data_IF_586659825718
#
_entry.id   IF_586659825718
#
_cell.length_a   1.000
_cell.length_b   1.000
_cell.length_c   1.000
_cell.angle_alpha   90.00
_cell.angle_beta   90.00
_cell.angle_gamma   90.00
#
_symmetry.space_group_name_H-M   'P 1'
#
loop_
_entity.id
_entity.type
_entity.pdbx_description
1 polymer ?
#
# COMPACT_ATOMS: atom_id res chain seq x y z
N UNK A 1 12.92 -26.25 11.55
CA UNK A 1 11.81 -25.69 11.83
C UNK A 1 11.08 -25.97 13.49
N UNK A 2 10.37 -25.52 14.15
CA UNK A 2 10.74 -25.41 15.72
C UNK A 2 10.38 -26.98 16.17
N UNK A 3 11.11 -27.61 16.99
CA UNK A 3 10.58 -29.08 17.48
C UNK A 3 9.53 -29.24 17.71
N UNK A 4 8.83 -27.97 18.39
CA UNK A 4 7.51 -28.77 19.33
C UNK A 4 6.13 -28.75 17.52
N UNK A 5 6.57 -28.34 16.48
CA UNK A 5 6.12 -28.72 15.24
C UNK A 5 6.17 -29.75 14.83
N UNK A 6 5.17 -30.90 14.34
CA UNK A 6 5.21 -32.13 13.80
C UNK A 6 4.99 -31.18 11.70
N UNK A 7 6.09 -32.14 11.31
CA UNK A 7 5.69 -31.33 10.12
C UNK A 7 6.26 -32.30 8.74
N UNK A 8 6.06 -32.41 7.65
CA UNK A 8 6.75 -33.13 6.41
C UNK A 8 6.23 -32.22 4.86
N UNK A 9 7.26 -31.98 4.40
CA UNK A 9 7.42 -31.56 2.83
C UNK A 9 7.11 -32.62 1.94
N UNK A 10 7.18 -33.86 2.47
CA UNK A 10 6.54 -35.03 1.39
C UNK A 10 5.53 -34.67 0.76
N UNK A 11 5.18 -35.18 -0.74
CA UNK A 11 3.26 -35.27 -1.05
C UNK A 11 3.14 -36.52 -0.60
N UNK A 12 2.09 -36.63 -0.61
CA UNK A 12 0.90 -37.56 -0.61
C UNK A 12 1.57 -38.91 -0.93
N UNK A 13 1.78 -38.84 -2.61
CA UNK A 13 2.39 -40.33 -3.18
C UNK A 13 3.35 -40.54 -2.49
N UNK A 14 4.54 -39.59 -2.26
CA UNK A 14 5.63 -40.19 -1.72
C UNK A 14 5.57 -40.65 0.33
N UNK A 15 4.74 -40.27 0.77
CA UNK A 15 4.00 -41.08 2.33
C UNK A 15 3.65 -42.11 1.79
N UNK A 16 2.70 -42.60 0.99
CA UNK A 16 2.38 -43.47 0.35
C UNK A 16 3.58 -44.73 -0.08
N UNK A 17 4.69 -43.86 -0.66
CA UNK A 17 5.54 -45.16 -1.11
C UNK A 17 6.60 -45.47 0.26
N UNK A 18 6.77 -44.62 0.83
CA UNK A 18 7.84 -44.45 2.50
C UNK A 18 6.90 -45.86 3.35
N UNK A 19 5.53 -45.50 3.67
CA UNK A 19 4.54 -46.39 4.14
C UNK A 19 4.84 -47.65 3.32
N UNK A 20 4.51 -47.98 2.32
CA UNK A 20 4.87 -49.58 1.73
C UNK A 20 6.48 -49.85 1.97
N UNK A 21 7.42 -48.98 1.91
CA UNK A 21 8.70 -49.80 1.89
C UNK A 21 8.86 -49.71 3.75
N UNK A 22 8.33 -49.02 4.60
CA UNK A 22 7.91 -49.52 6.11
C UNK A 22 7.25 -50.90 6.09
N UNK A 23 6.53 -51.29 5.29
CA UNK A 23 5.82 -52.66 5.64
C UNK A 23 4.46 -52.65 5.29
N UNK A 24 3.85 -51.37 5.49
CA UNK A 24 2.46 -50.52 5.27
C UNK A 24 2.02 -49.99 3.93
N UNK A 25 1.85 -51.08 3.43
CA UNK A 25 1.44 -50.41 1.81
C UNK A 25 0.19 -49.74 1.76
N UNK A 26 -0.47 -48.37 1.55
CA UNK A 26 -1.45 -47.59 1.53
C UNK A 26 -1.88 -47.00 0.14
N UNK A 27 -2.65 -46.69 -0.04
CA UNK A 27 -3.07 -45.64 -1.03
C UNK A 27 -3.26 -44.04 -0.76
N UNK A 28 -3.32 -43.59 -1.44
CA UNK A 28 -3.10 -41.99 -1.41
C UNK A 28 -4.38 -41.22 -0.94
N UNK A 29 -5.52 -42.10 -0.99
CA UNK A 29 -6.66 -41.48 -0.12
C UNK A 29 -6.44 -41.91 1.19
N UNK A 30 -5.62 -43.01 1.42
CA UNK A 30 -6.02 -43.25 3.01
C UNK A 30 -4.55 -42.28 3.98
N UNK A 31 -3.84 -42.26 3.10
CA UNK A 31 -2.96 -40.91 3.22
C UNK A 31 -3.01 -39.83 3.24
N UNK A 32 -4.05 -39.16 2.95
CA UNK A 32 -5.38 -38.12 3.21
C UNK A 32 -5.92 -38.47 4.34
N UNK A 33 -6.68 -39.26 4.77
CA UNK A 33 -7.17 -39.82 5.53
C UNK A 33 -5.89 -39.39 6.67
N UNK A 34 -5.14 -40.33 7.08
CA UNK A 34 -4.17 -40.09 8.34
C UNK A 34 -4.01 -38.59 8.23
N UNK A 35 -3.49 -38.40 7.09
CA UNK A 35 -2.91 -36.35 7.89
C UNK A 35 -4.31 -35.48 7.61
N UNK A 36 -5.10 -35.85 7.91
CA UNK A 36 -6.55 -35.42 8.32
C UNK A 36 -6.74 -35.45 10.17
N UNK A 37 -6.89 -36.76 10.07
CA UNK A 37 -7.10 -37.43 11.83
C UNK A 37 -5.59 -37.49 12.37
N UNK A 38 -4.15 -36.91 12.01
CA UNK A 38 -3.19 -36.34 12.29
C UNK A 38 -3.09 -34.58 12.69
N UNK A 39 -4.50 -34.13 12.33
CA UNK A 39 -4.44 -33.02 12.17
C UNK A 39 -3.17 -32.35 11.20
N UNK A 40 -2.74 -32.28 10.83
CA UNK A 40 -1.94 -32.16 9.95
C UNK A 40 -2.39 -31.40 7.90
N UNK A 41 -2.61 -30.21 7.86
CA UNK A 41 -3.16 -29.78 6.81
C UNK A 41 -1.94 -28.50 5.82
N UNK A 42 -2.22 -28.50 4.89
CA UNK A 42 -1.23 -27.40 3.87
C UNK A 42 -1.25 -26.28 5.27
N UNK A 43 -0.44 -25.72 5.45
CA UNK A 43 -0.25 -24.19 5.90
C UNK A 43 0.90 -23.42 5.70
N UNK A 44 0.41 -22.13 5.78
CA UNK A 44 1.34 -21.06 4.94
C UNK A 44 1.96 -20.73 6.31
N UNK A 45 3.83 -20.21 6.20
CA UNK A 45 3.99 -19.49 6.95
C UNK A 45 3.58 -17.83 7.46
N UNK A 46 2.93 -18.06 8.63
CA UNK A 46 2.56 -16.48 8.93
C UNK A 46 3.38 -15.52 9.63
N UNK A 47 3.40 -14.41 8.83
CA UNK A 47 4.25 -13.29 9.11
C UNK A 47 3.46 -12.33 10.25
N UNK A 48 3.51 -13.11 11.82
CA UNK A 48 2.73 -12.65 12.51
C UNK A 48 3.93 -11.79 13.57
N UNK A 49 4.94 -12.19 13.66
CA UNK A 49 6.20 -11.61 14.28
C UNK A 49 6.72 -10.11 14.34
N UNK A 50 6.04 -9.44 14.64
CA UNK A 50 7.57 -8.10 14.68
C UNK A 50 8.45 -8.30 14.82
N UNK A 51 9.75 -7.34 14.02
CA UNK A 51 11.06 -7.14 14.59
C UNK A 51 10.61 -5.95 15.71
N UNK A 52 10.80 -6.33 17.50
CA UNK A 52 10.80 -5.33 17.94
C UNK A 52 9.30 -5.28 18.52
N UNK A 53 9.31 -4.57 19.91
CA UNK A 53 7.75 -3.93 21.13
C UNK A 53 8.03 -2.37 20.39
N UNK A 54 7.06 -1.71 19.57
CA UNK A 54 6.73 -0.79 20.05
C UNK A 54 5.62 -0.05 20.82
N UNK A 55 6.33 0.92 21.33
CA UNK A 55 5.56 1.56 22.48
C UNK A 55 4.42 2.20 22.50
N UNK A 56 3.07 1.63 22.76
CA UNK A 56 1.64 2.43 22.49
C UNK A 56 1.22 2.16 21.29
N UNK A 57 1.76 0.65 20.52
CA UNK A 57 1.56 0.50 19.83
C UNK A 57 -0.14 0.41 19.49
N UNK A 58 -0.91 -0.73 20.35
CA UNK A 58 -1.97 -0.89 20.45
C UNK A 58 -3.26 0.51 20.81
N UNK A 59 -3.01 1.43 21.58
CA UNK A 59 -2.96 2.68 21.50
C UNK A 59 -3.06 3.59 20.31
N UNK A 60 -2.54 3.65 19.46
CA UNK A 60 -2.02 4.12 17.91
C UNK A 60 -3.45 3.52 17.35
N UNK A 61 -3.60 1.59 17.07
CA UNK A 61 -5.19 1.66 16.68
C UNK A 61 -6.23 1.54 17.02
N UNK A 62 -5.91 1.77 18.15
CA UNK A 62 -7.16 2.15 18.79
C UNK A 62 -8.01 3.51 18.44
N UNK A 63 -6.47 4.67 18.89
CA UNK A 63 -6.97 5.91 17.97
C UNK A 63 -7.14 6.09 17.02
N UNK A 64 -6.60 5.19 15.71
CA UNK A 64 -6.69 5.17 14.49
C UNK A 64 -8.94 4.58 13.91
N UNK A 65 -9.15 3.77 15.07
CA UNK A 65 -10.48 3.19 14.98
C UNK A 65 -11.40 4.30 15.29
N UNK A 66 -10.78 5.22 16.65
CA UNK A 66 -11.55 6.59 17.04
C UNK A 66 -11.82 7.29 15.40
N UNK A 67 -10.92 7.69 15.10
CA UNK A 67 -10.69 8.79 13.55
C UNK A 67 -11.64 8.07 12.91
N UNK A 68 -11.14 6.76 12.40
CA UNK A 68 -12.56 6.49 11.70
C UNK A 68 -13.90 6.49 12.05
N UNK A 69 -13.94 6.50 12.89
CA UNK A 69 -15.79 6.61 12.96
C UNK A 69 -15.95 7.94 13.30
N UNK A 70 -15.10 8.73 13.87
CA UNK A 70 -15.79 10.72 13.34
C UNK A 70 -15.66 10.21 12.04
N UNK A 71 -14.41 10.29 11.20
CA UNK A 71 -14.75 10.63 9.68
C UNK A 71 -16.06 10.06 9.26
N UNK A 72 -16.43 9.08 9.52
CA UNK A 72 -17.66 8.20 8.93
C UNK A 72 -19.27 8.95 9.31
N UNK A 73 -18.81 9.19 10.49
CA UNK A 73 -19.81 9.96 11.55
C UNK A 73 -20.05 11.44 11.01
N UNK A 74 -19.28 12.35 10.68
CA UNK A 74 -18.92 13.62 10.14
C UNK A 74 -18.97 13.55 8.18
N UNK A 75 -19.36 12.39 8.03
CA UNK A 75 -19.01 12.07 6.22
C UNK A 75 -18.34 12.63 5.21
N UNK A 76 -16.77 12.75 6.11
CA UNK A 76 -15.61 13.40 6.24
C UNK A 76 -15.23 11.81 5.20
N UNK A 77 -14.36 12.56 3.93
CA UNK A 77 -13.26 11.74 3.46
C UNK A 77 -12.07 10.92 4.76
N UNK A 78 -11.79 9.94 3.77
CA UNK A 78 -10.84 9.03 5.03
C UNK A 78 -10.07 8.32 3.30
N UNK A 79 -8.93 8.64 3.20
CA UNK A 79 -8.29 7.49 2.32
C UNK A 79 -6.61 7.26 3.23
N UNK A 80 -6.92 6.04 2.34
CA UNK A 80 -5.52 5.14 2.93
C UNK A 80 -4.52 4.89 2.09
N UNK A 81 -3.46 5.62 1.78
CA UNK A 81 -2.09 6.35 1.08
C UNK A 81 -0.80 5.63 1.25
N UNK A 82 -0.42 5.20 0.10
CA UNK A 82 0.95 3.97 -0.01
C UNK A 82 1.27 4.16 -1.48
N UNK A 83 2.47 4.01 -1.74
CA UNK A 83 3.20 3.58 -3.02
C UNK A 83 3.45 1.95 -3.10
N UNK A 84 2.85 1.60 -4.03
CA UNK A 84 3.12 0.23 -4.26
C UNK A 84 4.85 -0.04 -4.79
N UNK A 85 5.40 -1.28 -4.86
CA UNK A 85 6.50 -1.63 -5.19
C UNK A 85 6.64 -0.78 -6.66
N UNK A 86 7.64 -0.15 -6.87
CA UNK A 86 7.73 0.60 -8.32
C UNK A 86 7.51 -0.82 -9.28
N UNK A 87 7.48 -0.53 -10.50
CA UNK A 87 7.30 -1.37 -11.77
C UNK A 87 8.24 -1.31 -12.58
N UNK A 88 8.80 -1.96 -13.38
CA UNK A 88 9.68 -1.92 -14.16
C UNK A 88 8.99 -1.96 -15.82
N UNK A 89 9.29 -0.94 -16.94
CA UNK A 89 8.90 -1.12 -18.12
C UNK A 89 10.13 -1.87 -19.43
N UNK A 90 9.30 -2.48 -20.07
CA UNK A 90 10.24 -3.72 -21.04
C UNK A 90 9.79 -5.14 -20.34
N UNK A 91 10.83 -6.09 -20.74
CA UNK A 91 10.58 -7.50 -20.76
C UNK A 91 10.91 -8.42 -19.30
N UNK A 92 10.03 -7.88 -18.00
CA UNK A 92 10.84 -8.14 -16.65
C UNK A 92 9.40 -9.00 -16.67
N UNK A 93 9.99 -10.37 -15.67
CA UNK A 93 9.00 -11.28 -14.82
C UNK A 93 8.14 -10.50 -13.66
N UNK A 94 6.94 -11.15 -14.05
CA UNK A 94 6.04 -11.01 -13.18
C UNK A 94 5.42 -12.42 -13.00
N UNK A 95 4.61 -12.40 -11.34
CA UNK A 95 3.98 -13.98 -11.33
C UNK A 95 3.31 -14.21 -11.58
N UNK A 96 2.74 -14.94 -12.29
CA UNK A 96 1.16 -15.49 -12.17
C UNK A 96 1.37 -16.55 -13.61
N UNK A 97 0.16 -17.09 -14.26
CA UNK A 97 -0.09 -17.63 -15.83
C UNK A 97 -0.81 -17.04 -16.43
N UNK A 98 -0.35 -17.10 -17.58
CA UNK A 98 -1.57 -16.81 -18.41
C UNK A 98 -1.57 -18.06 -19.95
N UNK A 99 -2.82 -17.93 -20.44
CA UNK A 99 -2.87 -19.05 -21.72
C UNK A 99 -1.83 -18.25 -22.71
N UNK A 100 -0.83 -18.69 -23.43
CA UNK A 100 -0.27 -18.50 -23.98
C UNK A 100 0.10 -19.70 -25.08
N UNK A 101 0.38 -18.93 -26.39
CA UNK A 101 0.93 -19.49 -27.94
C UNK A 101 2.01 -20.27 -28.05
N UNK A 102 2.93 -20.03 -27.30
CA UNK A 102 4.55 -20.30 -26.62
C UNK A 102 4.89 -19.71 -25.06
N UNK A 103 6.12 -19.75 -24.90
CA UNK A 103 6.96 -19.09 -23.74
C UNK A 103 6.92 -17.79 -24.12
N UNK A 104 7.15 -16.89 -23.61
CA UNK A 104 8.01 -15.17 -23.32
C UNK A 104 9.10 -15.49 -22.60
N UNK A 105 9.86 -14.90 -23.15
CA UNK A 105 11.15 -15.37 -22.71
C UNK A 105 11.41 -13.50 -21.65
N UNK A 106 11.66 -13.41 -20.75
CA UNK A 106 12.02 -12.40 -20.07
C UNK A 106 13.33 -12.29 -19.32
N UNK A 107 13.69 -10.89 -18.37
CA UNK A 107 14.74 -10.78 -17.94
C UNK A 107 14.76 -11.79 -16.40
N UNK A 108 15.60 -12.56 -16.42
CA UNK A 108 16.10 -13.77 -15.12
C UNK A 108 16.23 -12.77 -13.34
N UNK A 109 16.31 -11.33 -13.71
CA UNK A 109 16.56 -10.92 -13.07
C UNK A 109 16.29 -8.86 -13.22
N UNK A 110 15.48 -8.31 -12.11
CA UNK A 110 15.41 -7.05 -12.22
C UNK A 110 16.25 -5.89 -12.87
N UNK A 111 17.05 -5.96 -13.83
CA UNK A 111 18.47 -5.21 -14.38
C UNK A 111 17.72 -3.37 -14.83
N UNK A 112 17.54 -2.71 -13.62
CA UNK A 112 17.24 -1.36 -13.61
C UNK A 112 18.05 -0.55 -14.69
N UNK A 113 18.99 -0.87 -15.18
CA UNK A 113 19.14 -0.05 -16.38
C UNK A 113 19.28 -0.45 -17.91
N UNK A 114 18.70 -1.68 -17.44
CA UNK A 114 17.62 -2.29 -18.79
C UNK A 114 16.34 -1.68 -18.75
N UNK A 115 16.33 -0.93 -18.26
CA UNK A 115 14.53 -1.03 -18.23
C UNK A 115 14.07 0.53 -18.89
N UNK A 116 13.53 0.35 -19.78
CA UNK A 116 12.45 1.17 -20.95
C UNK A 116 11.94 2.60 -20.17
N UNK A 117 11.38 2.39 -18.66
CA UNK A 117 11.07 3.08 -17.73
C UNK A 117 10.98 2.57 -16.34
N UNK A 118 10.82 3.44 -15.38
CA UNK A 118 10.03 2.83 -13.97
C UNK A 118 8.91 3.57 -13.61
N UNK A 119 7.75 3.16 -13.02
CA UNK A 119 6.74 3.35 -12.53
C UNK A 119 6.85 3.71 -11.38
N UNK A 120 6.18 4.20 -10.70
CA UNK A 120 5.41 4.75 -8.92
C UNK A 120 4.55 4.86 -8.85
N UNK A 121 3.17 3.70 -8.94
CA UNK A 121 2.16 3.17 -8.49
C UNK A 121 1.85 3.75 -7.13
N UNK A 122 1.37 5.50 -7.15
CA UNK A 122 1.03 5.79 -6.13
C UNK A 122 -0.64 5.82 -5.77
N UNK A 123 -1.04 4.77 -4.78
CA UNK A 123 -2.58 4.54 -4.32
C UNK A 123 -2.90 5.08 -3.50
N UNK A 124 -4.16 5.86 -3.64
CA UNK A 124 -5.10 6.39 -3.00
C UNK A 124 -6.21 5.32 -2.31
N UNK A 125 -6.89 5.09 -1.41
CA UNK A 125 -7.71 4.22 -1.48
C UNK A 125 -8.69 4.65 -0.48
N UNK A 126 -10.45 4.88 -1.03
CA UNK A 126 -11.36 5.40 -0.27
C UNK A 126 -11.72 4.16 0.23
N UNK A 127 -12.09 3.80 1.72
CA UNK A 127 -12.56 2.84 2.43
C UNK A 127 -13.69 2.68 2.17
N UNK A 128 -14.35 3.97 2.20
CA UNK A 128 -15.94 3.76 2.53
C UNK A 128 -16.56 4.28 1.54
N UNK A 129 -15.97 4.09 0.39
CA UNK A 129 -16.53 4.10 -1.01
C UNK A 129 -15.80 2.53 -1.87
N UNK A 130 -14.93 2.29 -1.66
CA UNK A 130 -14.48 0.97 -1.89
C UNK A 130 -13.70 0.84 -3.20
N UNK A 131 -13.26 2.63 -3.60
CA UNK A 131 -13.08 2.85 -4.20
C UNK A 131 -11.49 2.98 -4.62
N UNK A 132 -10.35 2.88 -5.60
CA UNK A 132 -8.94 2.87 -5.26
C UNK A 132 -8.54 3.85 -6.81
N UNK A 133 -7.61 4.57 -6.42
CA UNK A 133 -7.18 5.45 -7.62
C UNK A 133 -5.70 5.68 -7.29
N UNK A 134 -5.16 4.97 -8.61
CA UNK A 134 -3.16 4.86 -8.60
C UNK A 134 -3.12 5.76 -9.77
N UNK A 135 -1.98 6.32 -9.35
CA UNK A 135 -1.34 7.67 -9.89
C UNK A 135 0.17 7.29 -9.91
N UNK A 136 0.32 6.55 -11.29
CA UNK A 136 1.49 6.69 -12.25
C UNK A 136 2.68 7.46 -12.15
N UNK A 137 3.37 7.90 -11.76
CA UNK A 137 4.51 8.57 -11.42
C UNK A 137 5.46 8.08 -12.27
N UNK A 138 6.13 8.75 -13.31
CA UNK A 138 7.17 8.32 -14.35
C UNK A 138 8.62 8.95 -14.01
N UNK A 139 8.78 9.41 -12.78
CA UNK A 139 9.78 9.91 -11.99
C UNK A 139 10.20 9.30 -10.72
N UNK A 140 9.92 10.31 -9.49
CA UNK A 140 10.29 9.55 -8.54
C UNK A 140 9.20 9.76 -7.30
N UNK A 141 9.45 8.74 -6.85
CA UNK A 141 8.26 8.74 -5.47
C UNK A 141 8.76 9.76 -4.23
N UNK A 142 7.80 11.18 -4.20
CA UNK A 142 8.56 11.76 -3.37
C UNK A 142 6.97 12.40 -2.61
N UNK A 143 7.51 13.02 -1.46
CA UNK A 143 6.39 13.65 -0.75
C UNK A 143 5.85 15.06 -1.75
N UNK A 144 6.13 15.34 -2.36
CA UNK A 144 5.77 16.73 -3.14
C UNK A 144 4.28 15.57 -4.31
N UNK A 145 4.86 14.35 -4.86
CA UNK A 145 4.05 13.64 -5.97
C UNK A 145 2.82 13.24 -4.79
N UNK A 146 3.04 12.78 -3.66
CA UNK A 146 1.81 11.88 -2.54
C UNK A 146 0.92 13.38 -2.60
N UNK A 147 1.34 14.22 -2.33
CA UNK A 147 0.26 15.37 -1.73
C UNK A 147 -0.05 15.78 -3.13
N UNK A 148 0.74 16.13 -3.78
CA UNK A 148 -0.15 16.60 -5.53
C UNK A 148 -1.05 15.73 -5.75
N UNK A 149 -0.67 13.38 -5.51
CA UNK A 149 -1.87 13.05 -6.05
C UNK A 149 -3.14 13.47 -5.22
N UNK A 150 -3.01 13.41 -3.78
CA UNK A 150 -4.04 14.04 -3.14
C UNK A 150 -5.11 15.08 -3.59
N UNK A 151 -4.22 16.39 -3.89
CA UNK A 151 -4.65 17.06 -4.74
C UNK A 151 -5.90 17.16 -6.08
N UNK A 152 -4.69 16.48 -6.94
CA UNK A 152 -5.54 15.89 -8.03
C UNK A 152 -7.08 14.62 -7.28
N UNK A 153 -6.89 13.59 -6.97
CA UNK A 153 -7.88 13.21 -6.12
C UNK A 153 -9.35 14.50 -5.54
N UNK A 154 -8.56 15.04 -4.81
CA UNK A 154 -10.24 16.02 -4.38
C UNK A 154 -10.13 16.53 -5.30
N UNK A 155 -9.88 17.32 -6.40
CA UNK A 155 -10.18 18.20 -7.63
C UNK A 155 -10.99 16.64 -8.75
N UNK A 156 -10.55 15.71 -8.57
CA UNK A 156 -11.61 15.36 -9.62
C UNK A 156 -12.42 14.13 -9.08
N UNK A 157 -12.54 14.49 -7.82
CA UNK A 157 -13.51 12.87 -7.67
C UNK A 157 -13.73 13.73 -5.77
N UNK A 158 -13.27 13.82 -4.81
CA UNK A 158 -13.08 14.11 -3.70
C UNK A 158 -14.38 15.32 -3.44
N UNK A 159 -14.28 16.13 -4.16
CA UNK A 159 -15.38 17.22 -3.97
C UNK A 159 -16.35 17.18 -4.34
N UNK A 160 -16.98 16.14 -5.56
CA UNK A 160 -17.94 15.53 -5.45
C UNK A 160 -18.75 14.02 -4.73
N UNK A 161 -17.74 13.58 -4.48
CA UNK A 161 -18.03 12.58 -3.32
C UNK A 161 -18.45 12.78 -2.14
N UNK A 162 -17.28 13.91 -1.29
CA UNK A 162 -17.74 15.05 0.12
C UNK A 162 -17.88 15.98 -0.50
N UNK A 163 -18.97 16.89 -0.58
CA UNK A 163 -19.17 18.19 -1.29
C UNK A 163 -19.07 19.03 0.00
N UNK A 164 -19.44 18.10 1.22
CA UNK A 164 -19.62 19.23 2.81
C UNK A 164 -18.15 19.06 3.51
N UNK A 165 -17.13 18.29 2.98
CA UNK A 165 -16.56 17.76 3.81
C UNK A 165 -15.65 19.28 4.55
N UNK A 166 -15.41 19.27 5.95
CA UNK A 166 -14.51 20.28 6.09
C UNK A 166 -13.15 19.16 7.18
N UNK A 167 -13.17 18.30 6.50
CA UNK A 167 -11.35 17.90 6.82
C UNK A 167 -10.97 16.58 5.96
N UNK A 168 -9.65 16.25 5.76
CA UNK A 168 -9.68 15.05 5.12
C UNK A 168 -8.40 14.05 5.74
N UNK A 169 -8.90 12.89 6.16
CA UNK A 169 -8.40 12.14 6.83
C UNK A 169 -7.22 11.00 6.00
N UNK A 170 -5.83 10.81 6.07
CA UNK A 170 -4.67 10.29 5.72
C UNK A 170 -4.43 9.15 6.17
N UNK A 171 -4.56 7.95 6.14
CA UNK A 171 -4.03 7.02 7.26
C UNK A 171 -2.86 6.38 6.14
N UNK A 172 -1.57 6.53 6.59
CA UNK A 172 -0.32 6.65 6.00
C UNK A 172 0.70 5.22 6.99
N UNK A 173 1.44 4.67 6.12
CA UNK A 173 2.34 4.48 6.58
C UNK A 173 3.73 5.24 7.65
N UNK A 174 4.56 4.65 8.64
CA UNK A 174 5.34 5.39 9.32
C UNK A 174 6.96 5.57 8.23
N UNK A 175 6.81 4.80 6.68
CA UNK A 175 7.93 5.07 6.33
C UNK A 175 7.62 5.17 4.74
N UNK A 176 8.83 5.37 3.84
CA UNK A 176 8.08 6.20 2.51
C UNK A 176 8.20 7.40 2.24
N UNK A 177 7.58 7.85 1.38
CA UNK A 177 7.66 9.46 1.27
C UNK A 177 6.88 10.45 1.80
N UNK A 178 5.65 9.38 2.36
CA UNK A 178 4.71 10.04 3.28
C UNK A 178 4.90 9.23 4.47
N UNK A 179 6.33 9.38 5.01
CA UNK A 179 6.71 8.86 6.27
C UNK A 179 6.36 9.95 7.86
N UNK A 180 6.08 9.09 9.23
CA UNK A 180 5.59 10.72 9.91
C UNK A 180 7.33 11.11 10.56
N UNK A 181 8.25 10.79 9.91
CA UNK A 181 9.56 11.67 10.61
C UNK A 181 9.42 12.55 9.35
N UNK A 182 9.23 12.43 8.06
CA UNK A 182 9.81 13.29 7.30
C UNK A 182 9.23 14.90 7.19
N UNK A 183 10.36 15.51 7.91
CA UNK A 183 9.50 17.38 7.71
C UNK A 183 9.58 17.64 5.89
N UNK A 184 9.68 17.24 4.80
CA UNK A 184 9.84 17.71 3.62
C UNK A 184 8.02 17.39 3.45
N UNK A 185 7.48 15.75 3.76
CA UNK A 185 6.29 15.53 4.04
C UNK A 185 5.38 16.27 4.41
N UNK A 186 5.77 16.66 5.83
CA UNK A 186 5.00 17.91 6.89
C UNK A 186 4.70 19.42 5.92
N UNK A 187 5.66 19.66 5.15
CA UNK A 187 5.67 20.77 4.40
C UNK A 187 4.96 20.82 3.47
N UNK A 188 4.65 19.96 2.40
CA UNK A 188 3.99 19.40 1.57
C UNK A 188 2.71 19.57 2.33
N UNK A 189 2.07 18.68 3.10
CA UNK A 189 1.23 18.57 3.58
C UNK A 189 0.20 20.17 4.38
N UNK A 190 1.41 20.82 4.80
CA UNK A 190 0.74 22.17 4.59
C UNK A 190 0.09 23.04 3.89
N UNK A 191 0.93 22.88 2.75
CA UNK A 191 0.72 23.27 1.04
C UNK A 191 -0.45 22.70 0.61
N UNK A 192 -0.62 21.17 0.67
CA UNK A 192 -2.04 20.81 0.31
C UNK A 192 -3.21 21.66 1.22
N UNK A 193 -2.97 21.30 2.78
CA UNK A 193 -4.25 22.07 3.33
C UNK A 193 -4.29 23.26 2.96
N UNK A 194 -3.42 24.36 2.75
CA UNK A 194 -3.61 25.70 1.91
C UNK A 194 -4.91 25.87 0.39
N UNK A 195 -4.45 24.89 -0.20
CA UNK A 195 -4.48 24.23 -1.68
C UNK A 195 -6.52 23.97 -1.29
N UNK A 196 -5.96 23.16 -0.36
CA UNK A 196 -7.82 22.42 -0.20
C UNK A 196 -8.82 23.62 0.54
N UNK A 197 -8.02 24.28 1.42
CA UNK A 197 -9.41 25.73 2.09
C UNK A 197 -9.50 24.50 3.13
N UNK A 198 -9.14 23.48 3.77
CA UNK A 198 -9.76 23.04 4.80
C UNK A 198 -8.69 21.86 5.52
N UNK A 199 -9.04 21.29 6.66
CA UNK A 199 -7.65 20.83 7.51
C UNK A 199 -7.80 19.52 6.83
N UNK A 200 -6.28 18.90 6.81
CA UNK A 200 -5.92 17.81 6.24
C UNK A 200 -4.99 17.11 7.48
N UNK A 201 -5.90 15.87 8.00
CA UNK A 201 -5.47 15.03 9.40
C UNK A 201 -4.59 13.91 9.15
N UNK A 202 -3.51 13.42 9.22
CA UNK A 202 -2.93 12.41 9.17
C UNK A 202 -2.89 11.67 10.36
N UNK A 203 -2.93 10.22 10.25
CA UNK A 203 -2.65 9.49 11.25
C UNK A 203 -1.82 7.78 10.66
N UNK A 204 -0.85 7.78 11.25
CA UNK A 204 0.14 6.91 10.78
C UNK A 204 0.07 5.48 11.44
N UNK A 205 0.43 4.46 10.78
CA UNK A 205 0.25 3.15 11.40
C UNK A 205 1.48 3.14 11.96
N UNK A 206 1.49 2.67 13.28
CA UNK A 206 2.73 2.54 13.65
C UNK A 206 3.94 1.01 13.03
N UNK A 207 5.24 1.47 13.09
CA UNK A 207 6.29 0.83 12.77
C UNK A 207 6.12 -0.67 12.34
N UNK A 208 6.45 -1.29 11.33
CA UNK A 208 6.39 -2.86 11.50
C UNK A 208 4.78 -3.16 11.15
N UNK A 209 3.65 -1.74 10.86
CA UNK A 209 2.28 -2.52 10.86
C UNK A 209 1.63 -2.12 9.30
N UNK A 210 2.67 -1.98 8.74
CA UNK A 210 2.01 -1.62 7.07
C UNK A 210 0.86 -2.57 6.54
N UNK A 211 0.96 -3.72 6.84
CA UNK A 211 -0.09 -5.01 6.56
C UNK A 211 -1.54 -4.49 7.05
N UNK A 212 -1.71 -3.27 8.30
CA UNK A 212 -2.60 -2.92 7.99
C UNK A 212 -3.30 -1.84 7.71
N UNK A 213 -2.61 -1.11 6.99
CA UNK A 213 -3.09 0.16 5.89
C UNK A 213 -3.99 -0.81 4.50
N UNK A 214 -5.02 -0.19 4.97
CA UNK A 214 -6.42 -0.81 4.54
C UNK A 214 -5.66 -1.40 2.64
N UNK A 215 -5.19 -0.11 2.12
CA UNK A 215 -4.60 -0.48 1.00
C UNK A 215 -3.88 -1.09 0.29
N UNK A 216 -2.78 -2.08 1.71
CA UNK A 216 -1.62 -3.04 1.58
C UNK A 216 -3.07 -4.69 1.38
N UNK A 217 -4.14 -4.36 1.12
CA UNK A 217 -4.75 -5.81 1.66
C UNK A 217 -6.04 -5.53 0.65
N UNK A 218 -6.75 -4.28 0.40
CA UNK A 218 -7.77 -3.96 -0.18
C UNK A 218 -7.86 -3.51 -1.63
N UNK A 219 -6.12 -2.98 -1.91
CA UNK A 219 -6.21 -2.32 -3.27
C UNK A 219 -4.95 -2.89 -3.87
N UNK A 220 -3.82 -3.41 -3.42
CA UNK A 220 -2.84 -3.33 -4.17
C UNK A 220 -2.73 -4.78 -4.39
N UNK A 221 -3.41 -6.12 -3.35
CA UNK A 221 -3.44 -7.52 -4.06
C UNK A 221 -3.84 -7.76 -5.17
N UNK A 222 -5.32 -6.70 -5.06
CA UNK A 222 -5.85 -7.10 -6.51
C UNK A 222 -5.39 -6.22 -7.74
N UNK A 223 -4.53 -5.31 -7.61
CA UNK A 223 -3.82 -4.46 -8.61
C UNK A 223 -2.62 -5.54 -9.56
N UNK A 224 -2.09 -6.45 -8.52
CA UNK A 224 -1.00 -7.30 -8.59
C UNK A 224 -1.73 -8.72 -9.27
N UNK A 225 -2.66 -8.33 -8.68
CA UNK A 225 -3.17 -9.63 -9.79
C UNK A 225 -3.60 -9.69 -11.33
N UNK A 226 -4.64 -8.28 -11.70
CA UNK A 226 -4.96 -8.03 -12.50
C UNK A 226 -3.90 -8.04 -13.75
N UNK A 227 -2.65 -7.55 -13.01
CA UNK A 227 -0.90 -7.51 -14.01
C UNK A 227 -0.22 -8.86 -13.86
N UNK A 228 -0.96 -10.13 -13.36
CA UNK A 228 -0.46 -11.13 -12.84
C UNK A 228 0.25 -12.36 -14.85
N UNK A 229 1.24 -12.25 -14.25
CA UNK A 229 1.61 -13.01 -15.56
C UNK A 229 2.00 -12.63 -16.84
N UNK A 230 1.83 -10.78 -17.12
CA UNK A 230 2.19 -10.22 -18.04
C UNK A 230 3.25 -8.84 -17.83
N UNK A 231 4.28 -9.38 -18.78
CA UNK A 231 5.35 -7.77 -18.87
C UNK A 231 4.60 -6.88 -19.33
N UNK A 232 5.44 -6.08 -18.57
CA UNK A 232 4.90 -4.50 -19.18
C UNK A 232 5.58 -3.80 -20.33
N UNK A 233 5.62 -4.52 -21.90
CA UNK A 233 6.36 -4.21 -22.55
C UNK A 233 6.29 -2.16 -23.12
N UNK A 234 5.08 -1.77 -22.35
CA UNK A 234 5.56 -0.25 -22.61
C UNK A 234 3.82 0.41 -21.09
N UNK A 235 3.86 1.63 -21.23
CA UNK A 235 2.93 2.62 -20.23
C UNK A 235 2.07 1.78 -20.44
N UNK A 236 1.54 1.54 -21.94
CA UNK A 236 -0.05 1.59 -22.56
C UNK A 236 -0.79 0.55 -21.73
N UNK A 237 0.39 -0.59 -21.54
CA UNK A 237 0.16 -1.83 -21.27
C UNK A 237 -0.26 -1.89 -19.96
N UNK A 238 0.93 -1.23 -19.01
CA UNK A 238 0.75 -1.29 -18.23
C UNK A 238 -0.77 -1.21 -17.18
N UNK A 239 -0.99 0.65 -17.89
CA UNK A 239 -1.72 1.40 -17.59
C UNK A 239 -3.45 0.70 -17.73
N UNK A 240 -4.01 0.07 -18.93
CA UNK A 240 -5.30 -1.21 -19.65
C UNK A 240 -4.97 -2.11 -18.38
N UNK A 241 -4.20 -2.46 -18.15
CA UNK A 241 -4.13 -4.18 -16.92
C UNK A 241 -4.27 -3.57 -15.63
N UNK A 242 -3.61 -2.32 -15.03
CA UNK A 242 -3.94 -1.82 -14.03
C UNK A 242 -5.78 -1.12 -14.07
N UNK A 243 -6.06 -0.69 -14.86
CA UNK A 243 -7.56 -0.60 -14.87
C UNK A 243 -8.98 -1.32 -15.06
N UNK A 244 -8.19 -3.06 -15.32
CA UNK A 244 -9.09 -3.99 -15.44
C UNK A 244 -9.13 -4.43 -13.92
N UNK A 245 -8.62 -3.81 -12.78
CA UNK A 245 -8.64 -4.07 -11.57
C UNK A 245 -10.26 -4.21 -11.01
N UNK A 246 -10.26 -5.57 -10.39
CA UNK A 246 -12.56 -5.17 -9.89
C UNK A 246 -12.08 -6.16 -9.05
N UNK A 247 -12.96 -6.31 -8.29
CA UNK A 247 -13.59 -7.49 -7.25
C UNK A 247 -14.64 -7.73 -7.30
N UNK A 248 -15.72 -9.04 -6.80
CA UNK A 248 -16.74 -9.36 -6.74
C UNK A 248 -17.32 -8.61 -5.79
N UNK A 249 -16.35 -8.00 -5.04
CA UNK A 249 -17.68 -7.02 -3.60
C UNK A 249 -17.17 -5.04 -3.66
N UNK A 250 -17.10 -5.46 -5.24
CA UNK A 250 -17.45 -4.15 -5.56
C UNK A 250 -16.30 -2.89 -5.92
N UNK A 251 -14.97 -3.24 -5.68
CA UNK A 251 -13.65 -2.39 -5.74
C UNK A 251 -14.25 -2.22 -7.29
N UNK A 252 -13.23 -1.10 -7.37
CA UNK A 252 -13.10 -0.17 -8.58
C UNK A 252 -12.08 0.82 -8.84
N UNK A 253 -11.25 0.77 -9.42
CA UNK A 253 -9.73 1.32 -9.68
C UNK A 253 -9.54 1.89 -10.81
N UNK A 254 -9.81 3.37 -11.10
CA UNK A 254 -9.00 4.42 -11.90
C UNK A 254 -7.79 4.62 -11.83
N UNK A 255 -6.82 4.57 -12.94
CA UNK A 255 -5.69 5.07 -13.50
C UNK A 255 -5.11 6.21 -13.85
N UNK A 256 -4.31 6.95 -13.85
CA UNK A 256 -3.80 7.95 -13.82
C UNK A 256 -2.54 8.38 -14.41
N UNK A 257 -2.02 8.57 -15.83
CA UNK A 257 -0.61 8.70 -15.63
C UNK A 257 0.05 9.77 -15.44
N UNK A 258 1.09 10.42 -14.30
CA UNK A 258 1.40 11.74 -14.21
C UNK A 258 2.90 12.13 -14.38
N UNK A 259 2.95 12.46 -15.32
CA UNK A 259 3.78 13.00 -16.59
C UNK A 259 4.93 14.22 -15.90
N UNK A 260 4.16 14.78 -14.82
CA UNK A 260 5.19 16.05 -13.67
C UNK A 260 6.32 15.46 -13.48
N UNK A 261 7.47 16.10 -13.62
CA UNK A 261 8.69 15.68 -13.28
C UNK A 261 9.25 16.00 -11.74
N UNK A 262 9.32 15.39 -11.00
CA UNK A 262 9.70 14.88 -9.07
C UNK A 262 10.50 14.92 -8.81
N UNK A 263 11.43 16.16 -8.59
CA UNK A 263 12.84 16.66 -7.85
C UNK A 263 13.05 15.12 -6.77
N UNK A 264 14.14 14.69 -6.83
CA UNK A 264 14.54 13.98 -5.15
C UNK A 264 15.70 14.79 -4.40
N UNK A 265 15.82 14.63 -3.72
CA UNK A 265 16.85 15.34 -3.11
C UNK A 265 16.36 16.78 -2.65
N UNK A 266 14.95 17.26 -2.59
CA UNK A 266 14.92 18.16 -1.72
C UNK A 266 14.72 18.50 -0.65
N UNK A 267 15.29 19.43 0.02
CA UNK A 267 15.13 19.95 1.20
C UNK A 267 14.00 20.86 1.82
N UNK A 268 13.11 20.39 3.04
CA UNK A 268 11.93 20.85 3.53
C UNK A 268 12.85 22.68 4.07
N UNK A 269 12.26 23.42 3.96
CA UNK A 269 12.51 24.54 4.36
C UNK A 269 12.81 24.87 6.48
N UNK A 270 14.25 25.19 6.27
CA UNK A 270 14.57 26.08 7.74
C UNK A 270 13.37 26.60 8.79
N UNK A 271 13.07 27.89 8.09
CA UNK A 271 11.62 28.74 8.56
C UNK A 271 10.51 27.72 8.66
N UNK A 272 10.03 26.70 8.03
CA UNK A 272 9.15 25.90 7.79
C UNK A 272 9.22 24.80 9.23
N UNK A 273 10.50 24.17 9.58
CA UNK A 273 10.99 23.58 11.06
C UNK A 273 10.81 24.49 11.93
N UNK A 274 11.40 25.62 12.24
CA UNK A 274 11.48 26.31 13.44
C UNK A 274 10.00 26.66 13.83
N UNK A 275 9.05 27.49 12.71
CA UNK A 275 7.77 27.29 13.32
C UNK A 275 6.92 26.27 13.37
N UNK A 276 6.92 25.25 13.20
CA UNK A 276 6.29 23.92 12.70
C UNK A 276 4.81 24.20 12.88
N UNK A 277 4.29 24.53 11.73
CA UNK A 277 2.58 25.19 11.74
C UNK A 277 1.81 24.29 12.20
N UNK A 278 2.12 22.78 11.97
CA UNK A 278 1.28 21.63 11.99
C UNK A 278 0.85 21.67 13.83
N UNK A 279 -0.51 21.11 14.22
CA UNK A 279 -1.13 20.85 14.94
C UNK A 279 -0.85 19.46 15.58
N UNK A 280 -0.07 19.23 15.97
CA UNK A 280 -0.20 17.63 16.96
C UNK A 280 -1.01 16.99 17.73
N UNK A 281 -1.50 15.73 17.93
CA UNK A 281 -1.96 15.90 18.98
C UNK A 281 -1.21 15.62 19.81
N UNK A 282 -2.06 15.75 21.30
CA UNK A 282 -1.36 15.94 22.84
C UNK A 282 -0.84 14.60 23.22
N UNK A 283 -1.40 13.34 22.65
CA UNK A 283 -1.07 12.06 23.05
C UNK A 283 -0.60 11.28 21.62
N UNK A 284 0.36 10.21 21.56
CA UNK A 284 0.55 9.95 20.27
C UNK A 284 1.24 10.72 18.84
N UNK A 285 1.71 12.24 19.34
CA UNK A 285 1.96 12.69 18.60
C UNK A 285 2.97 12.38 17.65
N UNK A 286 4.18 11.44 17.60
CA UNK A 286 4.81 11.39 17.13
C UNK A 286 4.11 10.90 15.31
N UNK A 287 2.66 10.31 15.53
CA UNK A 287 1.87 9.72 14.30
C UNK A 287 0.57 10.13 13.84
N UNK A 288 0.02 11.29 14.80
CA UNK A 288 -0.68 12.17 14.94
C UNK A 288 -0.80 13.21 14.57
N UNK A 289 -1.50 14.26 13.45
CA UNK A 289 -1.12 15.56 13.29
C UNK A 289 -1.70 15.93 12.24
N UNK A 290 -2.11 17.31 11.96
CA UNK A 290 -3.16 17.65 10.86
C UNK A 290 -2.65 18.90 10.51
N UNK A 291 -2.65 19.83 9.60
CA UNK A 291 -2.30 21.34 8.51
C UNK A 291 -3.58 21.51 8.85
N UNK A 292 -3.50 22.62 9.26
CA UNK A 292 -4.55 23.77 9.29
C UNK A 292 -4.41 24.98 8.03
N UNK A 293 -5.51 25.01 7.00
CA UNK A 293 -5.22 26.26 6.09
C UNK A 293 -5.30 27.59 6.38
N UNK A 294 -3.96 28.33 6.22
CA UNK A 294 -3.26 29.21 6.50
C UNK A 294 -2.46 29.67 7.86
N UNK A 295 -2.09 28.59 8.15
CA UNK A 295 -1.35 28.31 9.06
C UNK A 295 0.37 28.26 9.17
N UNK A 296 0.91 28.36 7.61
CA UNK A 296 2.38 28.85 7.04
C UNK A 296 2.34 30.00 6.66
N UNK A 297 1.31 31.04 6.40
CA UNK A 297 1.07 32.04 5.28
C UNK A 297 1.88 32.27 5.31
N UNK A 298 2.93 33.30 6.58
CA UNK A 298 4.14 34.24 6.59
C UNK A 298 5.22 33.18 6.42
N UNK A 299 5.53 32.04 6.42
CA UNK A 299 6.57 30.79 6.16
C UNK A 299 6.85 30.91 5.39
N UNK A 300 5.84 30.59 4.29
CA UNK A 300 6.13 29.88 3.35
C UNK A 300 6.44 30.85 1.70
N UNK A 301 6.00 32.18 2.24
CA UNK A 301 6.38 33.47 1.60
C UNK A 301 7.60 33.95 1.33
N UNK A 302 8.57 33.52 2.43
CA UNK A 302 9.89 33.77 2.49
C UNK A 302 10.49 32.62 2.24
#
# INVERSE_FOLDING_TARGET
>A
MREDVRWTNLTKTEIAKRLGQLGTPVSVNIVTQLLRDARLGRRKLRKTRAMGSVPRRNDQFLHIAALLEEYEGAANPVLSVDTKKKELLGPYYRPGLLFASQDVPVYDHDFLHAAEGVLYPHGLYDPQRNVGHLYLGLSHDTSEFACDNVYRWWMRFGRWYYPDATSLLLLCDCGGSNGSRRYLFKQYLQGLADRLGFEVRVAHYPPYASKYNPIEHRLFPHVTRACAGVSFEDLATAVQLMRKTRTRTGLRVTVEVVDKYYATGQKYSPAFRAAMPLVFDDDLSAWNYRAIPGAARDILLN
#
